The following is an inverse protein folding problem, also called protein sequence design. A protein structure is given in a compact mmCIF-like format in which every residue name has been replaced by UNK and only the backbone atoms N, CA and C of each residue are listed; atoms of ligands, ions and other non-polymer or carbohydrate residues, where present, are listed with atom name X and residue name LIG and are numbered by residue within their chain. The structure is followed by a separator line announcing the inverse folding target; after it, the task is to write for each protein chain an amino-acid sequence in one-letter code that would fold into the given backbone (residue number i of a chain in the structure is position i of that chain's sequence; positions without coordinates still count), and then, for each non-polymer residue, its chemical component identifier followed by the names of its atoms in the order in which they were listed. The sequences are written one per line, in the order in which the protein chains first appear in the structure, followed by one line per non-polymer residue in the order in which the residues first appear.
data_IF_480493784775
#
_entry.id   IF_480493784775
#
_cell.length_a   1.000
_cell.length_b   1.000
_cell.length_c   1.000
_cell.angle_alpha   90.00
_cell.angle_beta   90.00
_cell.angle_gamma   90.00
#
_symmetry.space_group_name_H-M   'P 1'
#
loop_
_entity.id
_entity.type
_entity.pdbx_description
1 polymer ?
#
# COMPACT_ATOMS: atom_id res chain seq x y z
N UNK A 1 4.71 17.29 18.19
CA UNK A 1 4.01 16.64 18.46
C UNK A 1 4.09 15.99 17.04
N UNK A 2 5.11 14.73 16.70
CA UNK A 2 4.68 13.52 17.85
C UNK A 2 6.36 12.80 18.10
N UNK A 3 6.98 13.19 19.01
CA UNK A 3 7.92 12.11 19.44
C UNK A 3 7.42 11.38 20.61
N UNK A 4 7.07 10.49 19.91
CA UNK A 4 6.72 9.08 20.75
C UNK A 4 7.27 8.34 20.10
N UNK A 5 8.54 7.71 19.70
CA UNK A 5 9.60 7.14 19.14
C UNK A 5 10.22 6.24 20.09
N UNK A 6 10.13 6.52 21.77
CA UNK A 6 10.49 5.94 22.74
C UNK A 6 9.99 4.62 23.52
N UNK A 7 8.80 4.17 22.76
CA UNK A 7 8.17 2.61 23.42
C UNK A 7 8.46 1.66 23.02
N UNK A 8 9.69 1.39 22.56
CA UNK A 8 9.75 -0.10 21.65
C UNK A 8 11.32 -0.34 21.31
N UNK A 9 11.93 0.39 21.92
CA UNK A 9 13.95 0.73 22.05
C UNK A 9 14.03 -0.74 22.32
N UNK A 10 13.63 -1.76 23.61
CA UNK A 10 14.09 -2.41 24.00
C UNK A 10 13.88 -4.26 24.05
N UNK A 11 12.55 -4.94 23.22
CA UNK A 11 12.55 -6.13 23.07
C UNK A 11 12.31 -6.85 21.84
N UNK A 12 12.27 -5.81 20.76
CA UNK A 12 12.00 -6.85 19.35
C UNK A 12 13.36 -6.03 18.39
N UNK A 13 14.27 -7.33 18.07
CA UNK A 13 15.47 -7.25 17.48
C UNK A 13 14.95 -7.18 16.35
N UNK A 14 15.31 -6.06 15.54
CA UNK A 14 14.52 -6.12 13.63
C UNK A 14 16.12 -6.75 13.05
N UNK A 15 15.82 -7.41 12.30
CA UNK A 15 16.74 -8.11 10.86
C UNK A 15 16.47 -7.30 9.62
N UNK A 16 17.70 -7.65 8.76
CA UNK A 16 17.31 -7.20 7.80
C UNK A 16 16.42 -8.69 7.04
N UNK A 17 17.44 -9.72 7.46
CA UNK A 17 16.69 -10.79 7.15
C UNK A 17 14.91 -10.91 7.37
N UNK A 18 14.50 -10.60 8.23
CA UNK A 18 13.74 -10.73 9.05
C UNK A 18 12.45 -9.26 8.62
N UNK A 19 12.96 -8.10 7.91
CA UNK A 19 12.29 -7.56 7.51
C UNK A 19 12.47 -7.67 5.76
N UNK A 20 13.14 -8.25 5.47
CA UNK A 20 12.76 -8.55 3.76
C UNK A 20 11.56 -9.76 3.64
N UNK A 21 11.80 -10.71 4.41
CA UNK A 21 10.43 -11.60 4.65
C UNK A 21 9.03 -11.24 5.09
N UNK A 22 9.36 -10.03 6.10
CA UNK A 22 8.05 -9.13 6.28
C UNK A 22 7.29 -8.59 4.66
N UNK A 23 8.52 -8.08 4.56
CA UNK A 23 7.94 -7.31 3.21
C UNK A 23 7.65 -8.33 1.87
N UNK A 24 8.24 -9.24 1.73
CA UNK A 24 7.50 -9.71 1.10
C UNK A 24 6.34 -10.79 1.41
N UNK A 25 5.67 -10.87 2.38
CA UNK A 25 4.64 -11.11 2.65
C UNK A 25 3.30 -9.89 2.71
N UNK A 26 4.20 -8.86 2.96
CA UNK A 26 2.85 -7.52 2.76
C UNK A 26 2.92 -7.30 1.89
N UNK A 27 3.98 -7.73 0.41
CA UNK A 27 3.59 -7.48 -0.78
C UNK A 27 2.81 -8.30 -1.63
N UNK A 28 2.82 -9.83 -1.16
CA UNK A 28 1.97 -10.84 -1.35
C UNK A 28 0.17 -10.40 -0.91
N UNK A 29 0.16 -10.05 0.02
CA UNK A 29 -1.03 -9.61 0.93
C UNK A 29 -1.57 -8.15 0.04
N UNK A 30 -0.68 -7.50 -0.70
CA UNK A 30 -0.94 -5.94 -1.46
C UNK A 30 -2.01 -6.64 -3.01
N UNK A 31 -1.05 -7.41 -3.34
CA UNK A 31 -1.50 -7.98 -4.60
C UNK A 31 -3.12 -9.05 -4.47
N UNK A 32 -3.14 -9.59 -3.35
CA UNK A 32 -3.93 -10.10 -3.36
C UNK A 32 -5.46 -9.08 -2.85
N UNK A 33 -5.26 -7.51 -2.90
CA UNK A 33 -6.09 -6.60 -2.42
C UNK A 33 -6.74 -7.06 -0.93
N UNK A 34 -6.15 -7.50 -0.14
CA UNK A 34 -6.14 -7.37 1.45
C UNK A 34 -6.18 -6.37 2.10
N UNK A 35 -5.29 -5.86 1.42
CA UNK A 35 -4.84 -4.47 2.39
C UNK A 35 -5.32 -2.98 2.12
N UNK A 36 -5.91 -2.41 2.66
CA UNK A 36 -6.36 -1.01 2.10
C UNK A 36 -5.30 -0.09 1.66
N UNK A 37 -5.52 0.46 1.13
CA UNK A 37 -4.55 1.72 0.69
C UNK A 37 -4.03 2.47 1.39
N UNK A 38 -4.68 3.33 2.43
CA UNK A 38 -4.17 3.66 3.67
C UNK A 38 -2.85 3.03 4.73
N UNK A 39 -3.63 2.01 4.51
CA UNK A 39 -3.00 1.20 5.76
C UNK A 39 -1.21 0.83 5.10
N UNK A 40 -1.61 0.09 3.89
CA UNK A 40 -0.21 0.18 2.67
C UNK A 40 0.51 1.15 2.95
N UNK A 41 0.25 2.54 2.79
CA UNK A 41 1.10 3.56 3.14
C UNK A 41 1.68 3.81 4.05
N UNK A 42 0.95 3.59 5.46
CA UNK A 42 1.57 3.73 6.77
C UNK A 42 2.59 2.50 7.09
N UNK A 43 2.30 1.11 6.51
CA UNK A 43 2.91 -0.19 6.63
C UNK A 43 4.37 0.30 6.00
N UNK A 44 4.43 0.60 4.65
CA UNK A 44 5.41 1.01 4.42
C UNK A 44 6.48 2.25 4.73
N UNK A 45 5.85 3.05 5.04
CA UNK A 45 6.53 4.42 6.06
C UNK A 45 7.11 3.26 7.68
N UNK A 46 6.81 2.33 8.02
CA UNK A 46 6.94 1.81 8.75
C UNK A 46 8.66 1.09 8.80
N UNK A 47 8.27 0.22 7.64
CA UNK A 47 9.23 -0.81 6.86
C UNK A 47 10.20 -0.04 6.21
N UNK A 48 10.17 1.14 5.99
CA UNK A 48 11.36 2.40 6.01
C UNK A 48 12.15 2.93 7.15
N UNK A 49 11.35 3.02 8.41
CA UNK A 49 11.74 3.32 9.52
C UNK A 49 12.76 2.16 10.24
N UNK A 50 12.41 0.98 10.01
CA UNK A 50 12.78 -0.15 10.47
C UNK A 50 14.42 -0.04 9.45
N UNK A 51 14.11 -0.13 8.36
CA UNK A 51 15.14 -0.73 7.48
C UNK A 51 16.09 0.41 7.34
N UNK A 52 15.75 2.10 7.84
CA UNK A 52 16.99 2.99 8.24
C UNK A 52 17.55 2.44 9.58
N UNK A 53 16.84 1.69 10.59
CA UNK A 53 17.71 1.37 12.26
C UNK A 53 18.16 -0.04 11.38
N UNK A 54 18.27 -0.77 10.51
CA UNK A 54 19.37 -1.80 10.02
C UNK A 54 20.27 -1.99 9.31
N UNK A 55 20.37 -0.92 8.75
CA UNK A 55 21.21 -0.03 7.98
C UNK A 55 21.91 1.08 8.48
N UNK A 56 21.59 1.71 9.63
CA UNK A 56 21.83 3.28 9.90
C UNK A 56 23.03 2.61 10.95
N UNK A 57 23.94 4.08 11.26
CA UNK A 57 25.37 3.91 12.19
C UNK A 57 25.24 3.39 13.23
N UNK A 58 25.71 2.58 13.51
CA UNK A 58 25.85 1.32 15.03
C UNK A 58 25.19 0.01 14.57
N UNK A 59 24.63 -0.18 13.32
CA UNK A 59 24.01 -1.31 13.28
C UNK A 59 25.34 -2.23 12.39
N UNK A 60 25.44 -3.70 12.55
CA UNK A 60 26.03 -4.63 12.18
C UNK A 60 25.59 -4.17 10.41
N UNK A 61 27.49 -4.15 9.50
CA UNK A 61 27.41 -4.10 8.20
C UNK A 61 26.55 -4.81 7.59
N UNK A 62 25.29 -4.58 6.83
CA UNK A 62 25.20 -5.62 5.70
C UNK A 62 25.77 -6.03 4.35
N UNK A 63 25.75 -7.17 3.89
CA UNK A 63 26.82 -7.10 2.74
C UNK A 63 26.14 -6.65 1.51
N UNK A 64 26.40 -6.43 0.32
CA UNK A 64 25.56 -5.86 -0.74
C UNK A 64 24.77 -7.04 -1.48
N UNK A 65 24.30 -8.12 -1.29
CA UNK A 65 23.03 -8.71 -1.44
C UNK A 65 22.45 -9.05 -0.37
N UNK A 66 22.85 -8.66 0.97
CA UNK A 66 21.53 -8.36 2.25
C UNK A 66 21.04 -7.05 1.77
N UNK A 67 21.86 -5.97 1.03
CA UNK A 67 21.68 -4.46 1.22
C UNK A 67 20.35 -4.54 0.44
N UNK A 68 21.08 -5.04 -1.27
CA UNK A 68 20.03 -5.78 -2.21
C UNK A 68 18.36 -6.17 -2.07
N UNK A 69 18.85 -7.30 -1.42
CA UNK A 69 17.56 -8.09 -0.75
C UNK A 69 16.95 -7.62 0.06
N UNK A 70 16.82 -6.05 0.74
CA UNK A 70 16.20 -5.47 1.45
C UNK A 70 15.72 -4.24 1.02
N UNK A 71 16.39 -3.68 -0.03
CA UNK A 71 15.88 -2.83 -0.69
C UNK A 71 15.34 -3.57 -1.88
N UNK A 72 15.24 -4.40 -2.67
CA UNK A 72 14.50 -4.90 -3.50
C UNK A 72 13.16 -5.78 -2.99
N UNK A 73 13.03 -6.03 -1.52
CA UNK A 73 11.62 -6.46 -0.86
C UNK A 73 10.88 -5.29 -0.50
N UNK A 74 11.36 -4.24 -0.42
CA UNK A 74 10.38 -2.61 -0.30
C UNK A 74 10.05 -2.09 -1.32
N UNK A 75 10.94 -2.41 -2.24
CA UNK A 75 10.64 -2.26 -3.78
C UNK A 75 9.40 -2.56 -4.32
N UNK A 76 9.48 -3.79 -3.65
CA UNK A 76 8.17 -5.04 -4.41
C UNK A 76 6.95 -4.27 -3.86
N UNK A 77 6.77 -3.92 -2.15
CA UNK A 77 5.56 -3.55 -1.48
C UNK A 77 5.19 -2.25 -1.85
N UNK A 78 6.23 -1.09 -2.25
CA UNK A 78 6.01 -0.04 -3.11
C UNK A 78 4.89 -0.38 -3.98
N UNK A 79 5.83 -0.83 -5.13
CA UNK A 79 5.10 -0.81 -6.31
C UNK A 79 3.90 -2.07 -6.18
N UNK A 80 3.83 -3.19 -5.20
CA UNK A 80 2.23 -4.01 -5.01
C UNK A 80 1.40 -2.99 -4.56
N UNK A 81 1.65 -1.99 -3.41
CA UNK A 81 0.47 -1.15 -3.42
C UNK A 81 0.07 0.16 -4.26
N UNK A 82 1.08 0.26 -5.02
CA UNK A 82 0.54 1.14 -6.35
C UNK A 82 -0.39 0.70 -6.91
N UNK A 83 0.00 -1.17 -7.48
CA UNK A 83 -0.67 -1.60 -8.31
C UNK A 83 -1.74 -1.75 -7.93
N UNK A 84 -2.43 -2.34 -6.43
CA UNK A 84 -3.46 -2.24 -5.64
C UNK A 84 -4.52 -1.13 -5.34
N UNK A 85 -3.79 0.13 -5.19
CA UNK A 85 -4.59 1.33 -5.23
C UNK A 85 -4.83 1.84 -6.89
N UNK A 86 -4.30 1.49 -7.91
CA UNK A 86 -4.54 1.93 -9.25
C UNK A 86 -6.16 0.65 -9.88
N UNK A 87 -5.67 -0.15 -9.26
CA UNK A 87 -6.48 -1.47 -9.41
C UNK A 87 -7.85 -1.02 -8.70
N UNK A 88 -7.97 -0.52 -7.58
CA UNK A 88 -9.08 0.32 -6.55
C UNK A 88 -9.76 1.55 -7.48
N UNK A 89 -9.08 2.13 -7.98
CA UNK A 89 -9.31 3.25 -8.95
C UNK A 89 -9.91 2.79 -9.97
N UNK A 90 -9.35 2.24 -10.88
CA UNK A 90 -10.02 1.64 -12.17
C UNK A 90 -11.63 0.74 -12.12
N UNK A 91 -11.88 -0.48 -10.77
CA UNK A 91 -12.88 -0.71 -10.58
C UNK A 91 -14.22 0.02 -10.24
N UNK A 92 -13.51 1.63 -9.08
CA UNK A 92 -14.58 2.59 -8.94
C UNK A 92 -15.19 3.33 -10.44
N UNK A 93 -13.74 3.39 -11.75
CA UNK A 93 -14.18 3.84 -12.58
C UNK A 93 -15.13 3.42 -13.08
N UNK A 94 -15.31 1.91 -13.09
CA UNK A 94 -15.93 1.19 -14.14
C UNK A 94 -17.59 1.26 -13.36
N UNK A 95 -17.65 1.31 -12.32
CA UNK A 95 -18.92 1.35 -11.36
C UNK A 95 -19.64 2.46 -11.63
N UNK A 96 -18.89 3.60 -12.28
CA UNK A 96 -19.66 5.18 -12.12
C UNK A 96 -19.87 5.01 -13.60
N UNK A 97 -19.16 4.58 -14.48
CA UNK A 97 -19.83 4.46 -16.15
C UNK A 97 -21.28 3.05 -16.04
N UNK A 98 -21.16 2.41 -15.40
CA UNK A 98 -21.83 1.49 -15.20
C UNK A 98 -23.17 1.97 -14.66
N UNK A 99 -23.13 2.97 -13.96
CA UNK A 99 -24.03 3.76 -13.37
C UNK A 99 -24.51 4.80 -13.86
N UNK A 100 -24.02 5.84 -15.01
CA UNK A 100 -23.92 6.45 -15.57
C UNK A 100 -25.23 6.11 -16.67
N UNK A 101 -24.98 4.83 -17.07
CA UNK A 101 -25.83 4.00 -18.55
C UNK A 101 -26.90 4.08 -18.01
N UNK A 102 -27.64 3.60 -16.38
CA UNK A 102 -28.28 3.40 -16.28
C UNK A 102 -29.19 4.38 -15.85
N UNK A 103 -28.85 5.28 -15.63
CA UNK A 103 -29.55 6.99 -15.05
C UNK A 103 -30.36 7.85 -16.26
N UNK A 104 -29.43 7.16 -17.45
CA UNK A 104 -30.12 7.85 -18.32
C UNK A 104 -31.24 7.26 -19.43
N UNK A 105 -32.41 6.57 -18.48
CA UNK A 105 -33.42 6.16 -18.86
C UNK A 105 -34.39 6.65 -18.00
N UNK A 106 -34.49 7.68 -17.37
CA UNK A 106 -35.59 8.14 -16.88
C UNK A 106 -35.91 9.90 -17.13
N UNK A 107 -37.05 10.00 -18.30
CA UNK A 107 -37.49 11.18 -18.01
C UNK A 107 -37.89 12.00 -19.61
N UNK A 108 -37.81 11.69 -20.48
CA UNK A 108 -38.57 12.73 -21.58
C UNK A 108 -40.06 12.00 -21.55
N UNK A 109 -40.87 12.53 -20.58
CA UNK A 109 -42.06 12.33 -20.28
C UNK A 109 -42.88 13.12 -21.43
N UNK A 110 -43.77 12.22 -22.42
CA UNK A 110 -43.78 13.21 -23.42
C UNK A 110 -45.44 13.83 -23.06
N UNK A 111 -45.25 15.46 -23.01
CA UNK A 111 -46.01 16.29 -22.80
C UNK A 111 -47.29 16.30 -24.39
N UNK A 112 -48.36 15.31 -23.90
CA UNK A 112 -48.98 15.46 -24.58
C UNK A 112 -50.32 15.95 -23.97
N UNK A 113 -50.67 17.34 -24.54
CA UNK A 113 -51.74 18.09 -24.10
C UNK A 113 -52.02 18.68 -24.99
N UNK A 114 -53.18 18.40 -25.82
CA UNK A 114 -53.80 18.80 -26.98
C UNK A 114 -55.29 20.24 -26.20
N UNK A 115 -55.36 21.20 -26.23
CA UNK A 115 -56.63 21.94 -26.65
C UNK A 115 -56.12 23.37 -26.83
#
# INVERSE_FOLDING_TARGET
MEDRDDLDGATTQTTAGGLVRLASLIAGLAREGVIDTRFGAKLMKRLDKEARRVTGPGATPLDEAEQAALFGALGEVDLALRQCDAASLVEANARLREDEGTSGKRRKGKKDADA
#
